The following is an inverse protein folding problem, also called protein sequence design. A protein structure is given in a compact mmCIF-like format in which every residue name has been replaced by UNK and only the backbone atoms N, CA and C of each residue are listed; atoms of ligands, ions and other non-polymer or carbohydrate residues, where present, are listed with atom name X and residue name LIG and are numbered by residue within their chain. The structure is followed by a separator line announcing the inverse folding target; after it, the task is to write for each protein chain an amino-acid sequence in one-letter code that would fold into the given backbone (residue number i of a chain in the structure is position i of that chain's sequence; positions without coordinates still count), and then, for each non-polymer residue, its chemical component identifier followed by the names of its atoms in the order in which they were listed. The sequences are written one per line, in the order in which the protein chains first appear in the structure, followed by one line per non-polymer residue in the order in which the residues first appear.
data_IF_561185690697
#
_entry.id   IF_561185690697
#
_cell.length_a   1.000
_cell.length_b   1.000
_cell.length_c   1.000
_cell.angle_alpha   90.00
_cell.angle_beta   90.00
_cell.angle_gamma   90.00
#
_symmetry.space_group_name_H-M   'P 1'
#
loop_
_entity.id
_entity.type
_entity.pdbx_description
1 polymer ?
#
# COMPACT_ATOMS: atom_id res chain seq x y z
N UNK A 1 -20.50 -9.68 -21.47
CA UNK A 1 -20.64 -11.36 -21.49
C UNK A 1 -21.02 -12.11 -20.06
N UNK A 2 -20.80 -13.25 -19.66
CA UNK A 2 -21.36 -13.33 -18.38
C UNK A 2 -19.44 -13.86 -18.07
N UNK A 3 -19.38 -13.00 -16.92
CA UNK A 3 -17.91 -13.32 -16.62
C UNK A 3 -17.89 -14.89 -16.34
N UNK A 4 -16.28 -15.50 -16.40
CA UNK A 4 -16.48 -17.00 -15.87
C UNK A 4 -15.67 -16.72 -14.87
N UNK A 5 -15.98 -18.35 -13.90
CA UNK A 5 -14.54 -18.47 -12.73
C UNK A 5 -14.29 -19.50 -12.98
N UNK A 6 -13.04 -20.08 -12.51
CA UNK A 6 -12.19 -21.18 -12.60
C UNK A 6 -12.32 -22.07 -11.31
N UNK A 7 -12.71 -22.57 -10.74
CA UNK A 7 -12.82 -23.26 -9.72
C UNK A 7 -12.10 -25.00 -9.74
N UNK A 8 -10.82 -24.60 -9.21
CA UNK A 8 -10.07 -26.07 -8.96
C UNK A 8 -9.59 -26.39 -7.59
N UNK A 9 -9.51 -27.51 -7.39
CA UNK A 9 -8.28 -28.11 -6.41
C UNK A 9 -6.91 -27.80 -5.92
N UNK A 10 -6.28 -27.62 -5.56
CA UNK A 10 -4.95 -27.41 -5.49
C UNK A 10 -4.51 -28.42 -4.19
N UNK A 11 -2.96 -28.82 -4.11
CA UNK A 11 -2.22 -29.45 -3.24
C UNK A 11 -2.75 -28.70 -2.09
N UNK A 12 -2.62 -29.87 -0.86
CA UNK A 12 -2.62 -29.61 0.63
C UNK A 12 -4.39 -29.66 0.76
N UNK A 13 -5.73 -30.06 0.22
CA UNK A 13 -6.74 -29.64 0.23
C UNK A 13 -7.44 -28.65 -0.32
N UNK A 14 -6.31 -27.47 -0.63
CA UNK A 14 -7.54 -26.18 -0.54
C UNK A 14 -7.94 -26.04 -2.06
N UNK A 15 -9.08 -25.37 -2.11
CA UNK A 15 -9.44 -24.89 -3.35
C UNK A 15 -9.57 -23.70 -3.47
N UNK A 16 -9.36 -23.10 -5.36
CA UNK A 16 -8.59 -21.79 -5.23
C UNK A 16 -10.64 -21.64 -6.67
N UNK A 17 -11.02 -20.36 -6.38
CA UNK A 17 -11.94 -19.80 -7.08
C UNK A 17 -11.11 -18.58 -8.10
N UNK A 18 -10.81 -18.68 -9.40
CA UNK A 18 -10.34 -17.60 -9.98
C UNK A 18 -10.82 -16.96 -10.94
N UNK A 19 -11.90 -15.78 -11.22
CA UNK A 19 -12.38 -14.91 -12.51
C UNK A 19 -10.96 -14.71 -13.72
N UNK A 20 -9.68 -14.77 -13.55
CA UNK A 20 -9.30 -14.79 -14.64
C UNK A 20 -7.86 -14.74 -13.83
N UNK A 21 -6.20 -14.10 -14.65
CA UNK A 21 -5.46 -14.14 -13.58
C UNK A 21 -4.72 -13.33 -12.68
N UNK A 22 -6.32 -13.09 -11.47
CA UNK A 22 -6.14 -12.41 -10.65
C UNK A 22 -5.15 -12.78 -9.32
N UNK A 23 -4.55 -12.09 -8.30
CA UNK A 23 -3.69 -12.23 -7.73
C UNK A 23 -3.94 -13.17 -6.27
N UNK A 24 -3.61 -14.36 -5.96
CA UNK A 24 -3.34 -14.92 -4.98
C UNK A 24 -3.01 -15.14 -3.81
N UNK A 25 -3.44 -15.75 -2.60
CA UNK A 25 -2.53 -15.83 -0.88
C UNK A 25 -1.43 -16.83 -1.48
N UNK A 26 -2.04 -17.56 -2.49
CA UNK A 26 -0.78 -18.53 -2.76
C UNK A 26 0.48 -18.02 -3.74
N UNK A 27 0.42 -17.26 -4.20
CA UNK A 27 1.62 -16.19 -4.46
C UNK A 27 2.92 -16.21 -3.62
N UNK A 28 3.89 -16.90 -4.30
CA UNK A 28 5.12 -16.18 -3.15
C UNK A 28 5.76 -15.21 -2.74
N UNK A 29 5.40 -14.06 -3.35
CA UNK A 29 5.35 -12.73 -2.97
C UNK A 29 3.82 -11.80 -3.92
N UNK A 30 3.12 -11.27 -2.33
CA UNK A 30 2.12 -10.68 -2.78
C UNK A 30 2.84 -9.17 -3.40
N UNK A 31 2.37 -8.21 -4.56
CA UNK A 31 2.84 -7.17 -5.17
C UNK A 31 2.01 -6.24 -3.98
N UNK A 32 2.32 -4.84 -3.89
CA UNK A 32 1.80 -3.69 -2.75
C UNK A 32 0.46 -3.03 -3.52
N UNK A 33 0.36 -3.12 -4.68
CA UNK A 33 -1.24 -3.07 -4.97
C UNK A 33 -2.36 -4.68 -4.46
N UNK A 34 -1.78 -5.32 -3.76
CA UNK A 34 -3.05 -6.63 -3.67
C UNK A 34 -3.46 -6.33 -2.03
N UNK A 35 -4.66 -6.53 -2.07
CA UNK A 35 -5.55 -6.17 -1.25
C UNK A 35 -5.95 -8.01 -0.90
N UNK A 36 -6.12 -8.09 0.65
CA UNK A 36 -6.47 -9.27 1.21
C UNK A 36 -7.13 -9.08 2.22
N UNK A 37 -8.66 -9.96 2.25
CA UNK A 37 -9.41 -9.85 3.10
C UNK A 37 -9.13 -11.58 3.72
N UNK A 38 -9.05 -11.82 4.87
CA UNK A 38 -9.50 -13.07 6.25
C UNK A 38 -10.75 -13.41 5.83
N UNK A 39 -11.25 -14.33 5.50
CA UNK A 39 -13.04 -14.85 5.75
C UNK A 39 -13.22 -16.07 6.19
N UNK A 40 -14.62 -16.54 6.54
CA UNK A 40 -14.89 -17.65 7.15
C UNK A 40 -14.35 -18.81 5.75
N UNK A 41 -13.16 -19.77 6.41
CA UNK A 41 -12.84 -21.31 6.08
C UNK A 41 -11.51 -20.69 4.72
N UNK A 42 -11.39 -19.49 4.75
CA UNK A 42 -10.52 -19.17 3.47
C UNK A 42 -9.88 -17.72 3.73
N UNK A 43 -9.20 -17.24 2.23
CA UNK A 43 -9.15 -15.80 1.81
C UNK A 43 -9.42 -14.99 0.63
N UNK A 44 -9.50 -14.12 0.76
CA UNK A 44 -9.80 -13.27 -0.65
C UNK A 44 -8.99 -12.23 -1.08
N UNK A 45 -8.69 -12.22 -2.25
CA UNK A 45 -7.69 -11.54 -3.09
C UNK A 45 -7.76 -10.53 -4.46
N UNK A 46 -7.48 -9.69 -4.46
CA UNK A 46 -8.00 -8.09 -5.38
C UNK A 46 -6.58 -7.80 -5.79
N UNK A 47 -6.05 -7.22 -7.01
CA UNK A 47 -5.28 -6.31 -7.23
C UNK A 47 -6.27 -4.93 -7.06
N UNK A 48 -6.04 -3.62 -6.30
CA UNK A 48 -6.67 -2.62 -6.35
C UNK A 48 -6.32 -1.62 -7.67
N UNK A 49 -5.36 -2.08 -8.69
CA UNK A 49 -5.09 -1.40 -9.78
C UNK A 49 -5.67 -1.86 -10.64
N UNK A 50 -6.52 -3.25 -10.74
CA UNK A 50 -7.45 -3.62 -11.67
C UNK A 50 -8.94 -2.99 -11.36
N UNK A 51 -9.90 -3.29 -12.93
CA UNK A 51 -11.22 -2.67 -12.92
C UNK A 51 -11.65 -3.51 -12.12
N UNK A 52 -12.93 -2.89 -10.91
CA UNK A 52 -13.72 -3.86 -9.75
C UNK A 52 -14.34 -4.96 -10.70
N UNK A 53 -13.77 -6.47 -10.70
CA UNK A 53 -13.98 -7.56 -10.55
C UNK A 53 -14.14 -8.59 -9.63
N UNK A 54 -14.44 -9.57 -9.66
CA UNK A 54 -14.01 -10.48 -8.21
C UNK A 54 -13.25 -10.92 -7.69
N UNK A 55 -13.22 -11.38 -6.42
CA UNK A 55 -11.68 -11.53 -5.70
C UNK A 55 -11.35 -13.22 -6.03
N UNK A 56 -10.20 -13.56 -6.45
CA UNK A 56 -9.67 -14.29 -6.32
C UNK A 56 -9.97 -15.17 -4.79
N UNK A 57 -10.22 -16.37 -4.90
CA UNK A 57 -10.69 -17.01 -3.30
C UNK A 57 -9.95 -18.53 -3.36
N UNK A 58 -9.23 -18.19 -2.03
CA UNK A 58 -8.39 -19.25 -1.46
C UNK A 58 -9.08 -20.31 -0.49
N UNK A 59 -9.63 -21.58 -0.07
CA UNK A 59 -10.52 -21.76 0.28
C UNK A 59 -9.69 -23.38 1.19
N UNK A 60 -9.97 -23.28 2.65
CA UNK A 60 -9.16 -24.82 3.47
C UNK A 60 -10.42 -24.98 3.98
N UNK A 61 -11.64 -24.70 4.62
CA UNK A 61 -12.59 -24.97 4.76
C UNK A 61 -14.25 -24.93 3.81
N UNK A 62 -14.31 -25.67 2.99
CA UNK A 62 -15.11 -25.67 2.16
C UNK A 62 -16.95 -25.39 3.10
N UNK A 63 -16.60 -25.74 4.42
CA UNK A 63 -18.00 -26.28 5.05
C UNK A 63 -18.29 -24.40 5.68
N UNK A 64 -17.41 -23.74 6.19
CA UNK A 64 -17.76 -22.57 6.75
C UNK A 64 -17.58 -21.80 5.33
N UNK A 65 -16.97 -21.73 4.08
CA UNK A 65 -16.54 -20.91 3.36
C UNK A 65 -18.32 -21.07 2.01
N UNK A 66 -19.32 -22.19 2.48
CA UNK A 66 -20.33 -22.25 1.71
C UNK A 66 -21.11 -21.04 1.39
N UNK A 67 -21.38 -20.47 2.51
CA UNK A 67 -22.83 -19.28 2.52
C UNK A 67 -21.87 -18.39 1.74
N UNK A 68 -20.34 -17.69 2.33
CA UNK A 68 -20.40 -16.68 1.19
C UNK A 68 -20.00 -16.43 0.30
N UNK A 69 -19.71 -18.48 -0.62
CA UNK A 69 -19.14 -18.44 -1.60
C UNK A 69 -20.50 -18.27 -2.41
N UNK A 70 -21.46 -18.54 -2.22
CA UNK A 70 -23.37 -18.64 -2.91
C UNK A 70 -23.16 -17.08 -3.10
N UNK A 71 -23.06 -16.20 -1.65
CA UNK A 71 -23.38 -14.67 -1.55
C UNK A 71 -22.57 -13.97 -2.95
N UNK A 72 -21.14 -14.18 -2.90
CA UNK A 72 -20.17 -13.37 -3.42
C UNK A 72 -20.06 -14.30 -4.85
N UNK A 73 -20.58 -15.45 -5.13
CA UNK A 73 -19.67 -16.21 -6.52
C UNK A 73 -21.31 -16.64 -7.37
N UNK A 74 -21.99 -16.54 -6.61
CA UNK A 74 -23.30 -17.57 -6.84
C UNK A 74 -23.72 -19.17 -7.26
N UNK A 75 -24.53 -19.38 -7.31
CA UNK A 75 -24.96 -20.79 -7.32
C UNK A 75 -24.58 -21.74 -7.29
N UNK A 76 -24.05 -21.33 -8.80
CA UNK A 76 -23.54 -22.40 -9.81
C UNK A 76 -22.09 -22.65 -8.75
N UNK A 77 -21.44 -21.92 -9.02
CA UNK A 77 -20.14 -21.59 -7.67
C UNK A 77 -19.74 -22.27 -6.51
N UNK A 78 -21.11 -22.32 -6.25
CA UNK A 78 -21.14 -22.90 -4.43
C UNK A 78 -21.20 -24.36 -4.82
N UNK A 79 -22.20 -24.89 -5.77
CA UNK A 79 -22.65 -26.54 -6.49
C UNK A 79 -21.12 -27.04 -6.33
N UNK A 80 -20.70 -26.63 -7.52
CA UNK A 80 -19.13 -26.91 -7.64
C UNK A 80 -18.27 -27.00 -7.23
N UNK A 81 -17.98 -26.44 -5.76
CA UNK A 81 -17.24 -26.41 -4.46
C UNK A 81 -17.33 -27.52 -3.87
N UNK A 82 -18.84 -27.68 -3.97
CA UNK A 82 -19.52 -28.60 -3.03
C UNK A 82 -19.93 -30.05 -3.18
N UNK A 83 -20.11 -30.25 -4.63
CA UNK A 83 -19.45 -31.54 -5.43
C UNK A 83 -18.94 -32.65 -4.89
N UNK A 84 -17.45 -32.19 -5.36
CA UNK A 84 -16.01 -32.80 -4.81
C UNK A 84 -15.67 -32.65 -3.43
N UNK A 85 -15.97 -32.18 -2.75
CA UNK A 85 -15.88 -31.92 -1.65
C UNK A 85 -16.73 -32.82 -0.80
N UNK A 86 -17.57 -33.49 -1.18
CA UNK A 86 -18.36 -34.46 -0.60
C UNK A 86 -17.89 -35.70 -1.09
N UNK A 87 -17.24 -36.31 -2.46
CA UNK A 87 -16.78 -37.30 -3.18
C UNK A 87 -15.77 -37.82 -1.88
N UNK A 88 -16.08 -38.34 -1.20
CA UNK A 88 -15.00 -39.10 -0.36
C UNK A 88 -13.66 -40.27 -0.78
N UNK A 89 -13.79 -39.71 -2.34
CA UNK A 89 -12.11 -40.15 -3.39
C UNK A 89 -11.42 -39.02 -3.04
N UNK A 90 -9.73 -39.22 -2.88
CA UNK A 90 -8.66 -38.80 -2.89
C UNK A 90 -8.27 -37.56 -4.29
N UNK A 91 -9.02 -36.35 -4.06
CA UNK A 91 -8.90 -35.96 -5.49
C UNK A 91 -7.42 -35.87 -6.01
N UNK A 92 -7.29 -36.48 -7.29
CA UNK A 92 -5.92 -36.39 -8.00
C UNK A 92 -5.49 -35.33 -7.92
N UNK A 93 -4.00 -34.45 -7.27
CA UNK A 93 -3.38 -33.57 -7.32
C UNK A 93 -3.70 -32.52 -8.83
N UNK A 94 -3.98 -32.79 -9.45
CA UNK A 94 -4.44 -31.98 -10.52
C UNK A 94 -5.86 -31.97 -10.55
N UNK A 95 -6.89 -31.34 -10.16
CA UNK A 95 -8.00 -32.01 -9.73
C UNK A 95 -8.75 -31.18 -11.16
N UNK A 96 -9.97 -31.70 -11.23
CA UNK A 96 -11.05 -30.84 -12.69
C UNK A 96 -11.37 -29.50 -12.57
N UNK A 97 -10.20 -28.69 -13.40
CA UNK A 97 -10.91 -26.77 -13.77
C UNK A 97 -12.12 -27.20 -14.16
N UNK A 98 -13.09 -26.40 -13.37
CA UNK A 98 -14.62 -26.40 -13.30
C UNK A 98 -14.54 -25.11 -13.68
N UNK A 99 -14.91 -24.07 -15.31
CA UNK A 99 -15.26 -23.22 -15.39
C UNK A 99 -17.09 -22.86 -15.39
N UNK A 100 -17.23 -21.87 -14.63
CA UNK A 100 -18.44 -21.91 -13.91
C UNK A 100 -18.79 -20.59 -14.35
N UNK A 101 -20.01 -20.21 -14.97
CA UNK A 101 -20.33 -18.97 -14.94
C UNK A 101 -20.72 -18.14 -13.40
N UNK A 102 -20.28 -16.89 -13.49
CA UNK A 102 -20.05 -16.25 -12.46
C UNK A 102 -21.16 -15.23 -12.19
N UNK A 103 -21.86 -15.12 -11.22
CA UNK A 103 -23.03 -14.38 -10.63
C UNK A 103 -23.50 -13.77 -9.31
N UNK A 104 -23.00 -12.71 -9.05
CA UNK A 104 -23.28 -13.01 -7.34
C UNK A 104 -24.34 -12.77 -7.27
N UNK A 105 -25.04 -13.33 -6.10
CA UNK A 105 -26.34 -13.59 -5.33
C UNK A 105 -26.35 -12.43 -4.87
N UNK A 106 -25.80 -12.10 -3.79
CA UNK A 106 -25.46 -10.55 -3.03
C UNK A 106 -25.17 -9.16 -3.73
N UNK A 107 -24.94 -9.01 -4.52
CA UNK A 107 -23.95 -7.73 -5.60
C UNK A 107 -23.60 -6.35 -4.63
N UNK A 108 -24.36 -6.13 -3.76
CA UNK A 108 -24.51 -5.44 -2.45
C UNK A 108 -22.82 -5.57 -1.59
N UNK A 109 -23.32 -6.61 -1.34
CA UNK A 109 -22.34 -7.51 -0.17
C UNK A 109 -21.35 -7.60 -0.68
N UNK A 110 -21.22 -8.00 -2.27
CA UNK A 110 -19.76 -8.08 -3.05
C UNK A 110 -19.20 -7.02 -3.02
N UNK A 111 -19.63 -5.90 -3.47
CA UNK A 111 -19.31 -4.34 -3.26
C UNK A 111 -18.87 -3.85 -1.87
N UNK A 112 -19.27 -4.34 -0.80
CA UNK A 112 -19.18 -3.99 0.68
C UNK A 112 -17.29 -4.84 1.22
N UNK A 113 -17.52 -5.99 0.59
CA UNK A 113 -16.42 -6.78 0.55
C UNK A 113 -15.46 -6.29 0.15
N UNK A 114 -15.59 -5.82 -0.95
CA UNK A 114 -14.39 -5.37 -1.80
C UNK A 114 -13.99 -4.01 -1.68
N UNK A 115 -14.87 -2.83 -0.78
CA UNK A 115 -14.99 -1.80 -0.13
C UNK A 115 -13.94 -1.95 1.17
N UNK A 116 -14.11 -3.12 2.00
CA UNK A 116 -13.33 -3.15 3.19
C UNK A 116 -11.82 -3.79 2.58
N UNK A 117 -12.00 -4.56 2.07
CA UNK A 117 -10.48 -4.96 1.42
C UNK A 117 -9.82 -3.70 1.17
N UNK A 118 -10.27 -3.36 0.40
CA UNK A 118 -9.49 -1.76 0.04
C UNK A 118 -9.32 -0.93 1.00
N UNK A 119 -10.59 -0.87 2.01
CA UNK A 119 -10.37 0.34 3.17
C UNK A 119 -8.72 0.04 4.18
N UNK A 120 -9.16 -1.97 4.38
CA UNK A 120 -7.89 -1.97 4.95
C UNK A 120 -5.84 -2.07 4.44
N UNK A 121 -5.94 -2.15 2.52
CA UNK A 121 -5.40 -1.99 2.26
C UNK A 121 -4.64 0.01 2.03
N UNK A 122 -5.86 0.73 2.17
CA UNK A 122 -5.50 1.97 1.92
C UNK A 122 -5.02 2.51 3.32
N UNK A 123 -5.76 1.86 4.70
CA UNK A 123 -4.73 2.02 5.78
C UNK A 123 -3.08 1.64 6.01
N UNK A 124 -2.52 0.72 5.19
CA UNK A 124 -1.52 0.32 5.25
C UNK A 124 -0.36 1.06 3.83
N UNK A 125 -1.36 1.10 2.89
CA UNK A 125 -0.33 1.20 2.10
C UNK A 125 -0.93 2.33 0.80
N UNK A 126 -1.79 3.51 1.52
CA UNK A 126 -1.90 4.64 0.40
C UNK A 126 -0.85 5.62 0.30
N UNK A 127 -0.65 5.91 -0.77
CA UNK A 127 0.38 6.49 -1.24
C UNK A 127 0.36 8.29 -0.77
N UNK A 128 0.30 8.47 0.39
CA UNK A 128 -0.01 10.35 1.07
C UNK A 128 1.63 10.80 0.60
N UNK A 129 1.23 11.93 0.10
CA UNK A 129 2.47 12.57 -0.61
C UNK A 129 1.93 13.87 -1.00
N UNK A 130 2.89 15.00 -0.17
CA UNK A 130 2.82 16.20 -0.16
C UNK A 130 3.33 16.79 -1.19
N UNK A 131 5.02 16.41 -1.60
CA UNK A 131 5.28 16.39 -2.92
C UNK A 131 4.40 16.40 -4.23
N UNK A 132 3.71 15.13 -3.99
CA UNK A 132 2.11 14.78 -5.20
C UNK A 132 0.82 15.22 -5.13
N UNK A 133 0.77 16.05 -4.31
CA UNK A 133 -0.55 16.55 -3.88
C UNK A 133 -1.46 15.57 -3.58
N UNK A 134 -1.11 14.38 -2.81
CA UNK A 134 -1.76 13.40 -2.23
C UNK A 134 -2.08 13.30 -1.21
N UNK A 135 -3.54 13.66 -0.56
CA UNK A 135 -3.04 14.02 1.09
C UNK A 135 -3.10 12.41 1.85
N UNK A 136 -3.16 12.61 3.17
CA UNK A 136 -2.84 11.38 3.79
C UNK A 136 -4.37 11.28 4.20
N UNK A 137 -5.06 10.19 3.65
CA UNK A 137 -6.29 9.92 4.47
C UNK A 137 -6.66 9.70 5.99
N UNK A 138 -7.55 10.79 6.95
CA UNK A 138 -7.73 10.50 7.90
C UNK A 138 -7.67 9.35 8.70
N UNK A 139 -6.86 8.87 9.77
CA UNK A 139 -7.41 7.24 10.41
C UNK A 139 -8.43 7.22 11.05
N UNK A 140 -8.88 8.47 11.71
CA UNK A 140 -10.59 7.90 12.46
C UNK A 140 -11.13 8.34 11.76
N UNK A 141 -11.38 8.54 10.47
CA UNK A 141 -12.17 8.30 9.50
C UNK A 141 -11.95 7.22 8.85
N UNK A 142 -11.00 6.58 8.33
CA UNK A 142 -10.37 5.36 7.59
C UNK A 142 -11.26 3.96 8.78
N UNK A 143 -11.24 4.08 10.19
CA UNK A 143 -11.40 3.07 11.36
C UNK A 143 -12.98 3.39 11.27
N UNK A 144 -13.70 4.00 11.20
CA UNK A 144 -15.14 3.99 10.94
C UNK A 144 -15.82 3.41 9.97
N UNK A 145 -14.64 4.13 8.62
CA UNK A 145 -15.44 3.26 7.37
C UNK A 145 -15.54 1.68 7.25
N UNK A 146 -13.83 1.69 8.27
CA UNK A 146 -13.35 -0.19 8.31
C UNK A 146 -14.57 -0.85 9.02
N UNK A 147 -14.57 -0.18 10.37
CA UNK A 147 -15.72 -0.83 11.59
C UNK A 147 -17.36 -1.18 10.60
N UNK A 148 -17.54 0.22 10.16
CA UNK A 148 -18.74 -0.05 9.37
C UNK A 148 -19.12 -1.05 8.31
N UNK A 149 -18.32 -1.47 7.73
CA UNK A 149 -18.06 -2.51 6.46
C UNK A 149 -17.89 -3.66 7.67
N UNK A 150 -16.93 -4.19 7.84
CA UNK A 150 -17.36 -5.06 8.79
C UNK A 150 -18.09 -5.25 9.29
N UNK A 151 -19.02 -4.77 9.94
CA UNK A 151 -20.39 -4.86 10.31
C UNK A 151 -21.65 -5.43 9.37
N UNK A 152 -21.38 -4.74 8.32
CA UNK A 152 -22.06 -4.86 6.46
C UNK A 152 -21.71 -6.74 5.71
N UNK A 153 -20.27 -6.87 6.32
CA UNK A 153 -19.87 -8.22 6.29
C UNK A 153 -19.33 -8.32 6.75
N UNK A 154 -20.16 -8.95 8.37
CA UNK A 154 -20.10 -9.77 9.09
C UNK A 154 -20.32 -11.16 8.87
N UNK A 155 -21.24 -11.65 8.02
CA UNK A 155 -21.53 -13.12 6.86
C UNK A 155 -20.64 -13.33 6.07
N UNK A 156 -19.35 -12.89 6.30
CA UNK A 156 -18.56 -13.32 5.00
C UNK A 156 -16.95 -13.31 6.10
N UNK A 157 -16.76 -12.20 7.13
CA UNK A 157 -15.14 -12.24 7.49
C UNK A 157 -15.09 -13.17 8.79
N UNK A 158 -14.54 -13.59 8.97
CA UNK A 158 -13.76 -14.06 10.01
C UNK A 158 -13.90 -13.84 11.46
N UNK A 159 -14.85 -14.01 12.32
CA UNK A 159 -14.78 -12.76 13.37
C UNK A 159 -14.30 -11.82 14.17
N UNK A 160 -14.34 -10.76 14.91
CA UNK A 160 -13.92 -9.78 15.15
C UNK A 160 -12.06 -9.56 15.57
N UNK A 161 -11.05 -10.94 15.49
CA UNK A 161 -10.07 -11.05 15.39
C UNK A 161 -8.93 -10.53 14.78
N UNK A 162 -10.40 -10.77 13.48
CA UNK A 162 -8.99 -10.64 11.78
C UNK A 162 -9.11 -9.34 12.02
N UNK A 163 -9.10 -8.06 12.83
CA UNK A 163 -8.84 -6.82 12.37
C UNK A 163 -7.51 -6.28 13.26
N UNK A 164 -6.27 -6.25 13.08
CA UNK A 164 -5.39 -6.07 13.62
C UNK A 164 -5.00 -4.00 13.73
N UNK A 165 -4.83 -4.00 15.66
CA UNK A 165 -4.49 -2.94 15.62
C UNK A 165 -4.58 -1.52 15.23
N UNK A 166 -5.74 -0.96 15.52
CA UNK A 166 -5.67 0.71 15.44
C UNK A 166 -4.39 1.33 16.35
N UNK A 167 -3.96 2.34 15.11
CA UNK A 167 -3.05 3.00 15.41
C UNK A 167 -3.45 4.03 16.25
N UNK A 168 -2.85 4.59 16.92
CA UNK A 168 -3.50 6.07 18.13
C UNK A 168 -3.81 7.27 16.81
N UNK A 169 -5.15 7.76 17.22
CA UNK A 169 -5.28 9.25 16.11
C UNK A 169 -4.18 9.85 16.37
N UNK A 170 -3.36 10.60 15.45
CA UNK A 170 -2.70 11.81 15.74
C UNK A 170 -3.44 13.01 15.03
N UNK A 171 -3.11 14.06 16.07
CA UNK A 171 -3.69 15.20 16.20
C UNK A 171 -3.17 15.54 14.39
N UNK A 172 -3.76 16.38 13.62
CA UNK A 172 -3.43 17.34 12.61
C UNK A 172 -2.79 18.48 13.12
N UNK A 173 -1.42 18.46 12.92
CA UNK A 173 -0.35 19.17 12.38
C UNK A 173 -0.04 20.22 11.02
N UNK A 174 -0.33 21.17 10.58
CA UNK A 174 -0.48 22.39 9.44
C UNK A 174 0.61 21.55 8.78
N UNK A 175 0.11 21.08 7.94
CA UNK A 175 0.42 20.50 6.57
C UNK A 175 1.30 20.80 6.16
N UNK A 176 2.74 20.83 5.69
CA UNK A 176 3.36 21.33 4.31
C UNK A 176 2.46 20.90 3.24
N UNK A 177 2.76 22.05 2.48
CA UNK A 177 2.24 22.46 0.91
C UNK A 177 3.30 21.51 -0.22
N UNK A 178 2.45 21.31 -1.77
CA UNK A 178 2.96 20.66 -2.44
C UNK A 178 4.37 22.00 -3.12
N UNK A 179 4.02 23.47 -3.25
CA UNK A 179 4.66 24.35 -3.48
C UNK A 179 5.43 24.79 -2.53
N UNK A 180 5.50 24.30 -1.24
CA UNK A 180 6.87 24.73 -0.49
C UNK A 180 7.93 23.92 -0.96
N UNK A 181 7.96 22.30 -1.05
CA UNK A 181 8.82 21.68 -2.00
C UNK A 181 9.33 22.39 -3.03
N UNK A 182 8.08 22.71 -3.65
CA UNK A 182 8.60 23.19 -5.19
C UNK A 182 9.34 24.37 -4.88
N UNK A 183 9.23 25.47 -4.66
CA UNK A 183 9.98 26.25 -3.89
C UNK A 183 11.36 26.03 -3.36
N UNK A 184 11.30 24.60 -2.80
CA UNK A 184 12.96 24.21 -2.27
C UNK A 184 14.10 23.94 -2.97
N UNK A 185 13.51 23.19 -4.06
CA UNK A 185 14.04 23.25 -5.34
C UNK A 185 14.44 23.97 -6.20
N UNK A 186 13.95 25.36 -6.24
CA UNK A 186 14.25 26.02 -6.94
C UNK A 186 14.90 27.20 -6.42
N UNK A 187 15.49 27.29 -5.53
CA UNK A 187 16.47 28.45 -4.97
C UNK A 187 17.49 27.90 -4.28
N UNK A 188 18.79 28.27 -4.60
CA UNK A 188 20.10 27.59 -4.19
C UNK A 188 19.66 27.94 -2.63
N UNK A 189 20.17 27.00 -1.82
CA UNK A 189 20.17 26.93 -0.51
C UNK A 189 21.31 27.78 0.00
N UNK A 190 21.10 28.76 1.04
CA UNK A 190 22.28 29.45 1.29
C UNK A 190 23.44 28.69 1.38
N UNK A 191 24.53 28.53 0.69
CA UNK A 191 25.86 27.39 1.02
C UNK A 191 26.40 28.36 1.94
N UNK A 192 26.39 27.99 2.86
CA UNK A 192 27.33 28.11 4.09
C UNK A 192 29.03 28.77 3.49
N UNK A 193 29.09 30.02 3.71
CA UNK A 193 30.87 30.36 3.43
C UNK A 193 31.74 29.19 3.90
N UNK A 194 32.25 28.43 2.92
CA UNK A 194 33.24 27.60 3.22
C UNK A 194 32.69 26.02 2.80
N UNK A 195 31.72 25.91 2.60
CA UNK A 195 31.01 24.79 1.82
C UNK A 195 30.73 24.94 0.36
N UNK A 196 31.83 23.57 -0.27
CA UNK A 196 31.93 23.63 -1.71
C UNK A 196 30.81 22.53 -2.01
N UNK A 197 29.74 22.23 -2.49
CA UNK A 197 28.84 21.22 -3.00
C UNK A 197 29.47 20.31 -4.27
N UNK A 198 29.92 19.24 -4.41
CA UNK A 198 30.63 18.33 -5.18
C UNK A 198 29.55 17.91 -6.08
N UNK A 199 28.39 17.19 -5.38
CA UNK A 199 26.98 16.82 -6.11
C UNK A 199 25.93 16.96 -5.34
N UNK A 200 24.64 16.66 -6.03
CA UNK A 200 23.39 16.77 -5.52
C UNK A 200 22.31 16.08 -6.63
N UNK A 201 21.75 15.43 -5.89
CA UNK A 201 20.47 14.90 -6.63
C UNK A 201 19.12 14.55 -5.65
N UNK A 202 18.50 13.96 -6.01
CA UNK A 202 17.05 13.40 -5.83
C UNK A 202 16.75 12.36 -6.62
N UNK A 203 15.98 11.53 -5.46
CA UNK A 203 15.37 9.82 -6.27
C UNK A 203 13.94 9.72 -5.15
N UNK A 204 13.32 8.58 -5.59
CA UNK A 204 12.26 8.12 -4.46
C UNK A 204 12.81 7.30 -3.68
N UNK A 205 11.83 7.03 -2.72
CA UNK A 205 12.10 6.48 -1.69
C UNK A 205 10.63 5.08 -1.46
N UNK A 206 11.35 3.23 -1.57
CA UNK A 206 10.39 2.83 -1.61
C UNK A 206 9.61 3.00 -0.27
N UNK A 207 8.51 3.06 -0.27
CA UNK A 207 7.86 3.62 1.35
C UNK A 207 7.34 2.08 1.68
N UNK A 208 7.31 1.22 0.75
CA UNK A 208 7.54 -0.24 1.46
C UNK A 208 8.04 -0.51 2.80
N UNK A 209 9.33 0.25 2.76
CA UNK A 209 10.45 -0.44 3.71
C UNK A 209 9.77 0.16 4.89
N UNK A 210 9.32 1.06 5.01
CA UNK A 210 8.83 2.12 6.09
C UNK A 210 7.36 1.45 6.74
N UNK A 211 6.67 1.99 7.94
CA UNK A 211 5.53 1.96 8.66
C UNK A 211 4.66 3.30 7.68
N UNK A 212 3.45 2.79 7.48
CA UNK A 212 2.67 3.98 7.00
C UNK A 212 2.49 5.33 7.84
N UNK A 213 2.51 6.47 7.06
CA UNK A 213 2.70 7.85 7.87
C UNK A 213 3.93 8.34 8.09
N UNK A 214 5.13 7.34 7.76
CA UNK A 214 6.40 7.39 8.15
C UNK A 214 7.31 8.68 7.07
N UNK A 215 7.71 8.16 6.22
CA UNK A 215 8.11 8.82 5.00
C UNK A 215 7.21 9.14 3.74
N UNK A 216 7.55 10.26 2.83
CA UNK A 216 6.49 10.97 1.53
C UNK A 216 6.76 9.82 0.63
N UNK A 217 4.98 9.23 0.07
CA UNK A 217 5.59 8.26 -1.19
C UNK A 217 5.61 8.99 -1.88
N UNK A 218 6.45 9.85 -2.61
CA UNK A 218 7.12 10.44 -3.79
C UNK A 218 7.96 9.78 -4.19
N UNK A 219 7.90 9.08 -5.27
CA UNK A 219 9.40 9.30 -5.93
C UNK A 219 10.53 10.28 -6.54
N UNK A 220 10.17 11.72 -5.59
CA UNK A 220 11.26 12.39 -5.21
C UNK A 220 11.63 12.65 -3.92
N UNK A 221 10.50 12.41 -2.78
CA UNK A 221 11.11 12.52 -1.99
C UNK A 221 12.19 12.61 -0.98
N UNK A 222 13.43 12.11 -1.68
CA UNK A 222 14.74 11.49 -1.05
C UNK A 222 15.53 12.62 -1.96
N UNK A 223 16.03 13.32 -1.62
CA UNK A 223 17.41 14.63 -1.73
C UNK A 223 18.67 14.56 -1.03
N UNK A 224 19.34 14.61 -1.74
CA UNK A 224 21.26 14.48 -1.07
C UNK A 224 21.92 15.35 -1.75
N UNK A 225 22.95 15.50 -1.19
CA UNK A 225 24.12 16.64 -1.55
C UNK A 225 25.25 16.04 -0.99
N UNK A 226 26.44 16.24 -1.64
CA UNK A 226 27.60 15.70 -1.42
C UNK A 226 28.25 17.17 -1.07
N UNK A 227 28.90 17.42 0.21
CA UNK A 227 29.04 18.50 0.92
C UNK A 227 30.99 18.29 1.24
N UNK A 228 31.50 19.35 1.03
CA UNK A 228 33.12 19.35 1.23
C UNK A 228 33.35 20.40 2.25
N UNK A 229 33.38 20.31 3.10
CA UNK A 229 34.13 21.57 4.32
C UNK A 229 34.91 21.17 5.20
N UNK A 230 36.09 22.08 4.81
CA UNK A 230 37.59 22.03 5.56
C UNK A 230 38.31 20.77 5.15
N UNK A 231 38.18 20.40 4.03
CA UNK A 231 38.62 19.09 3.34
C UNK A 231 38.45 18.09 3.66
N UNK A 232 36.90 17.75 4.68
CA UNK A 232 36.33 16.26 5.26
C UNK A 232 34.82 16.68 3.73
N UNK A 233 34.64 15.23 3.20
CA UNK A 233 33.66 15.01 2.31
C UNK A 233 32.53 14.36 2.87
N UNK A 234 31.44 15.27 2.39
CA UNK A 234 29.99 14.63 3.59
C UNK A 234 28.75 14.26 2.89
N UNK A 235 28.18 13.28 3.18
CA UNK A 235 26.85 12.90 2.26
C UNK A 235 25.23 13.47 3.33
N UNK A 236 24.62 14.57 2.89
CA UNK A 236 23.83 15.04 3.64
C UNK A 236 22.62 14.47 2.78
N UNK A 237 22.07 13.92 3.64
CA UNK A 237 20.25 12.78 3.20
C UNK A 237 19.40 14.09 3.97
N UNK A 238 18.19 14.13 2.64
CA UNK A 238 17.09 14.57 3.14
C UNK A 238 15.63 13.98 2.42
N UNK A 239 14.85 13.53 3.28
CA UNK A 239 13.64 12.58 2.59
C UNK A 239 12.31 13.28 3.61
N UNK A 240 11.64 13.61 2.60
CA UNK A 240 10.01 14.51 3.00
C UNK A 240 9.34 13.47 3.69
N UNK A 241 8.79 13.86 5.18
CA UNK A 241 8.25 12.96 5.61
C UNK A 241 6.73 12.98 4.95
N UNK A 242 5.82 11.65 6.21
CA UNK A 242 4.80 11.87 5.24
C UNK A 242 3.99 13.15 5.71
N UNK A 243 2.68 13.21 4.75
CA UNK A 243 1.45 14.27 5.36
C UNK A 243 1.06 13.92 6.85
N UNK A 244 1.04 15.10 7.46
CA UNK A 244 0.53 14.91 8.87
C UNK A 244 1.70 14.36 10.04
N UNK A 245 2.79 14.10 9.38
CA UNK A 245 3.69 13.58 10.39
C UNK A 245 4.22 14.57 11.67
N UNK A 246 3.43 14.72 12.86
CA UNK A 246 3.93 15.22 13.51
C UNK A 246 4.49 14.97 14.73
N UNK A 247 4.72 15.61 15.54
CA UNK A 247 5.66 14.72 16.99
C UNK A 247 6.96 14.14 16.96
N UNK A 248 7.31 14.27 17.95
CA UNK A 248 8.04 13.51 18.47
C UNK A 248 8.33 12.03 18.53
N UNK A 249 8.94 11.62 17.22
CA UNK A 249 9.33 9.68 16.66
C UNK A 249 10.52 9.16 17.78
N UNK A 250 9.74 7.96 18.17
CA UNK A 250 10.95 7.61 19.23
C UNK A 250 11.82 7.26 18.14
N UNK A 251 13.17 7.51 19.14
CA UNK A 251 14.46 6.76 18.58
C UNK A 251 14.38 5.18 17.33
N UNK A 252 13.77 4.41 18.32
CA UNK A 252 13.32 2.97 17.59
C UNK A 252 12.53 2.79 15.97
N UNK A 253 12.35 3.63 15.73
CA UNK A 253 10.97 4.20 14.89
C UNK A 253 11.33 4.99 13.62
N UNK A 254 12.62 5.75 13.55
CA UNK A 254 13.32 6.36 12.78
C UNK A 254 14.07 5.56 11.86
N UNK A 255 13.23 6.56 10.65
CA UNK A 255 14.08 5.73 9.40
C UNK A 255 15.59 6.13 9.39
N UNK A 256 16.12 5.23 9.45
CA UNK A 256 17.52 5.12 8.25
C UNK A 256 17.92 5.16 6.94
N UNK A 257 18.71 5.76 6.58
CA UNK A 257 19.16 5.49 4.96
C UNK A 257 20.53 4.60 4.76
N UNK A 258 20.35 4.13 3.80
CA UNK A 258 21.52 3.20 3.36
C UNK A 258 22.01 4.09 2.12
N UNK A 259 23.11 4.85 2.26
CA UNK A 259 23.80 5.29 1.16
C UNK A 259 25.13 4.92 0.83
N UNK A 260 25.17 4.86 -0.64
CA UNK A 260 26.09 4.22 -1.70
C UNK A 260 26.74 5.42 -2.74
N UNK A 261 27.99 5.29 -2.93
CA UNK A 261 28.91 6.16 -4.06
C UNK A 261 28.66 5.10 -5.23
N UNK A 262 29.65 5.90 -5.76
CA UNK A 262 29.81 4.52 -7.11
C UNK A 262 29.85 3.56 -7.43
N UNK A 263 30.53 2.96 -5.68
CA UNK A 263 31.27 1.53 -5.06
C UNK A 263 29.90 0.99 -4.70
N UNK A 264 29.25 0.65 -5.12
CA UNK A 264 27.93 0.30 -4.16
C UNK A 264 28.46 -1.24 -3.36
N UNK A 265 29.57 -1.55 -2.91
CA UNK A 265 29.58 -2.50 -1.73
C UNK A 265 29.98 -1.66 -0.74
N UNK A 266 30.82 -0.67 -0.62
CA UNK A 266 31.09 0.45 0.25
C UNK A 266 29.48 1.47 0.82
N UNK A 267 29.21 1.08 1.38
CA UNK A 267 27.76 2.06 1.67
C UNK A 267 28.40 2.05 3.30
N UNK A 268 26.91 3.70 3.65
CA UNK A 268 27.39 4.06 5.01
C UNK A 268 25.84 4.30 5.32
N UNK A 269 25.30 3.35 6.43
CA UNK A 269 23.92 3.88 7.58
C UNK A 269 24.30 5.05 8.49
N UNK A 270 23.14 6.10 7.94
CA UNK A 270 22.68 6.65 8.79
C UNK A 270 21.34 7.01 9.38
N UNK A 271 21.25 7.12 10.64
CA UNK A 271 20.59 7.28 11.26
C UNK A 271 19.48 8.84 10.93
N UNK A 272 18.45 8.51 10.54
CA UNK A 272 17.54 9.87 10.10
C UNK A 272 16.82 10.55 11.40
N UNK A 273 16.88 11.79 11.77
CA UNK A 273 16.55 12.36 12.94
C UNK A 273 15.59 13.46 12.12
N UNK A 274 14.18 14.23 12.51
CA UNK A 274 13.11 14.76 12.06
C UNK A 274 13.30 16.47 12.69
N UNK A 275 13.59 16.53 11.37
CA UNK A 275 13.65 18.26 11.77
C UNK A 275 12.09 19.22 10.72
N UNK A 276 11.43 19.73 11.43
CA UNK A 276 10.53 20.27 11.15
C UNK A 276 9.38 18.96 10.60
N UNK A 277 9.52 19.17 9.07
CA UNK A 277 8.65 17.68 8.38
C UNK A 277 9.17 17.16 7.72
N UNK A 278 10.94 17.86 7.27
CA UNK A 278 12.47 16.59 6.58
C UNK A 278 12.88 15.78 7.75
N UNK A 279 12.97 14.60 7.64
CA UNK A 279 14.17 13.49 8.08
C UNK A 279 15.81 13.87 7.56
N UNK A 280 16.15 14.23 8.24
CA UNK A 280 17.81 14.76 7.83
C UNK A 280 18.67 13.40 8.53
N UNK A 281 19.94 13.43 7.63
CA UNK A 281 20.84 12.63 8.42
C UNK A 281 22.31 13.44 7.76
N UNK A 282 23.28 13.21 8.42
CA UNK A 282 24.26 13.69 7.91
C UNK A 282 25.66 12.36 7.70
N UNK A 283 26.51 11.85 6.87
CA UNK A 283 27.20 10.88 7.11
C UNK A 283 28.63 11.15 6.32
N UNK A 284 29.59 10.65 6.72
CA UNK A 284 30.94 10.61 5.67
C UNK A 284 30.74 10.00 4.56
N UNK A 285 31.02 11.01 3.19
CA UNK A 285 30.76 10.31 1.93
C UNK A 285 31.60 9.16 1.91
N UNK A 286 30.67 8.12 1.01
CA UNK A 286 31.43 6.99 0.56
C UNK A 286 32.73 7.05 -0.78
N UNK A 287 33.30 6.27 -1.10
CA UNK A 287 34.40 6.86 -1.65
C UNK A 287 33.54 6.64 -2.98
N UNK A 288 33.63 7.24 -4.37
CA UNK A 288 33.26 7.89 -5.39
C UNK A 288 31.34 8.47 -5.46
N UNK A 289 31.63 8.99 -4.53
CA UNK A 289 29.83 9.86 -4.21
C UNK A 289 30.07 10.94 -5.07
N UNK A 290 31.26 11.91 -5.26
CA UNK A 290 31.08 12.51 -6.31
C UNK A 290 30.75 12.52 -7.72
N UNK A 291 30.73 11.13 -8.46
CA UNK A 291 29.96 11.04 -9.34
C UNK A 291 28.36 10.48 -9.11
N UNK A 292 27.85 10.69 -7.99
CA UNK A 292 26.23 9.70 -7.89
C UNK A 292 25.98 9.02 -6.50
N UNK A 293 25.14 9.65 -6.02
CA UNK A 293 24.99 8.83 -4.91
C UNK A 293 23.55 8.17 -4.95
N UNK A 294 23.55 7.16 -4.49
CA UNK A 294 22.41 6.35 -4.21
C UNK A 294 21.57 5.77 -2.43
N UNK A 295 20.22 6.32 -2.44
CA UNK A 295 20.06 6.61 -1.10
C UNK A 295 18.89 5.35 -1.06
N UNK A 296 18.89 4.33 -0.06
CA UNK A 296 17.83 3.68 -0.24
C UNK A 296 17.31 4.14 1.51
N UNK A 297 16.00 4.20 1.84
CA UNK A 297 15.67 4.45 3.35
C UNK A 297 14.45 3.36 3.42
N UNK A 298 14.65 2.90 5.02
CA UNK A 298 14.01 2.04 5.59
C UNK A 298 14.19 2.38 7.00
N UNK A 299 13.13 1.32 7.65
CA UNK A 299 13.08 1.37 8.84
C UNK A 299 13.79 -0.01 9.30
N UNK A 300 14.21 0.02 10.32
CA UNK A 300 14.82 -1.53 10.85
C UNK A 300 14.16 -2.35 11.11
N UNK A 301 14.32 -3.54 10.77
CA UNK A 301 12.96 -4.61 11.46
C UNK A 301 11.69 -4.62 10.70
N UNK A 302 11.55 -3.54 9.44
CA UNK A 302 10.40 -3.34 8.56
C UNK A 302 10.69 -3.90 7.02
N UNK A 303 10.01 -4.28 6.39
CA UNK A 303 10.07 -4.77 4.79
C UNK A 303 11.02 -5.55 4.32
N UNK A 304 11.26 -6.16 5.44
CA UNK A 304 12.83 -7.08 4.76
C UNK A 304 12.88 -8.23 4.33
N UNK A 305 11.90 -8.20 3.65
CA UNK A 305 11.64 -9.78 2.57
C UNK A 305 10.98 -8.77 0.96
N UNK A 306 10.71 -8.02 1.12
CA UNK A 306 9.99 -7.18 -0.13
C UNK A 306 10.55 -7.15 -0.96
N UNK A 307 10.34 -7.95 -2.23
CA UNK A 307 11.07 -7.96 -3.36
C UNK A 307 10.65 -6.46 -4.47
N UNK A 308 11.82 -6.69 -5.06
CA UNK A 308 12.42 -4.75 -5.46
C UNK A 308 11.07 -4.95 -7.20
N UNK A 309 11.27 -6.02 -7.68
CA UNK A 309 10.11 -6.50 -8.84
C UNK A 309 8.44 -5.67 -8.13
N UNK A 310 8.24 -6.20 -7.65
CA UNK A 310 6.59 -6.32 -6.70
C UNK A 310 6.18 -5.15 -6.38
N UNK A 311 6.69 -4.32 -6.26
CA UNK A 311 6.27 -2.64 -6.05
C UNK A 311 7.37 -1.88 -6.36
N UNK A 312 8.22 -2.28 -7.95
CA UNK A 312 8.92 -1.08 -8.59
C UNK A 312 8.25 -0.25 -8.36
N UNK A 313 9.51 1.07 -9.51
CA UNK A 313 8.65 2.35 -9.43
C UNK A 313 7.55 2.80 -9.95
N UNK A 314 7.16 1.39 -11.53
CA UNK A 314 6.20 1.00 -12.17
C UNK A 314 5.42 1.06 -11.45
N UNK A 315 4.70 0.30 -10.59
CA UNK A 315 3.95 0.10 -9.83
C UNK A 315 3.60 0.91 -8.72
N UNK A 316 4.15 1.65 -8.06
CA UNK A 316 3.98 2.82 -7.37
C UNK A 316 3.71 3.97 -7.76
N UNK A 317 4.00 3.86 -9.35
CA UNK A 317 3.54 5.14 -9.87
C UNK A 317 2.06 4.96 -10.43
N UNK A 318 1.43 3.69 -11.09
CA UNK A 318 0.05 3.33 -11.03
C UNK A 318 -0.69 3.05 -9.84
N UNK A 319 0.39 3.31 -8.57
CA UNK A 319 -0.74 3.15 -6.96
C UNK A 319 -1.30 4.30 -7.18
N UNK A 320 -0.17 5.73 -7.28
CA UNK A 320 0.00 7.04 -7.01
C UNK A 320 -1.31 7.54 -7.56
N UNK A 321 -1.22 7.24 -9.42
CA UNK A 321 -2.55 7.67 -10.01
C UNK A 321 -4.01 6.98 -9.84
N UNK A 322 -3.93 5.58 -8.94
CA UNK A 322 -5.53 5.14 -8.34
C UNK A 322 -5.55 5.86 -7.38
N UNK A 323 -4.81 6.30 -6.37
CA UNK A 323 -4.99 7.50 -5.52
C UNK A 323 -5.81 8.93 -6.29
N UNK A 324 -4.60 9.34 -6.72
CA UNK A 324 -5.34 10.72 -7.83
C UNK A 324 -7.37 10.74 -8.40
N UNK A 325 -6.96 9.10 -8.86
CA UNK A 325 -8.42 9.16 -9.45
C UNK A 325 -9.67 8.64 -8.43
N UNK A 326 -9.14 8.32 -7.12
CA UNK A 326 -10.16 8.10 -6.20
C UNK A 326 -10.58 9.25 -5.74
N UNK A 327 -9.74 10.33 -5.24
CA UNK A 327 -9.78 11.60 -4.45
C UNK A 327 -10.30 12.44 -5.44
N UNK A 328 -10.57 12.31 -7.11
CA UNK A 328 -11.23 12.97 -7.97
C UNK A 328 -12.67 12.64 -8.04
N UNK A 329 -12.77 11.26 -8.02
CA UNK A 329 -13.91 10.90 -8.19
C UNK A 329 -14.93 11.28 -6.66
N UNK A 330 -14.17 10.92 -5.29
CA UNK A 330 -14.79 11.70 -4.10
C UNK A 330 -15.28 12.85 -4.41
N UNK A 331 -14.54 13.93 -4.87
CA UNK A 331 -14.98 15.16 -5.02
C UNK A 331 -16.09 14.79 -5.55
N UNK A 332 -16.19 13.83 -7.07
CA UNK A 332 -17.92 14.28 -7.47
C UNK A 332 -19.18 13.84 -6.99
N UNK A 333 -20.22 14.35 -7.20
CA UNK A 333 -21.28 13.78 -6.29
C UNK A 333 -21.52 11.96 -7.07
N UNK A 334 -21.57 11.32 -6.31
CA UNK A 334 -22.06 10.28 -6.53
C UNK A 334 -23.68 10.00 -5.63
N UNK A 335 -23.92 8.36 -5.93
CA UNK A 335 -25.06 8.21 -5.50
C UNK A 335 -24.66 6.88 -4.57
N UNK A 336 -25.42 6.83 -3.45
CA UNK A 336 -25.17 5.82 -2.60
C UNK A 336 -25.29 4.48 -2.59
N UNK A 337 -26.36 4.13 -4.40
CA UNK A 337 -26.74 2.69 -4.95
C UNK A 337 -25.25 2.55 -5.64
N UNK A 338 -24.14 3.59 -6.05
CA UNK A 338 -23.13 2.67 -6.67
C UNK A 338 -22.33 1.99 -5.95
N UNK A 339 -21.80 0.49 -6.75
CA UNK A 339 -21.19 -0.17 -6.10
C UNK A 339 -19.69 0.31 -5.32
N UNK A 340 -19.03 1.44 -6.01
CA UNK A 340 -17.92 1.80 -5.37
C UNK A 340 -17.86 3.30 -4.94
N UNK A 341 -18.82 3.19 -4.17
CA UNK A 341 -19.23 4.29 -2.98
C UNK A 341 -17.47 4.96 -2.40
N UNK A 342 -17.23 6.10 -2.41
CA UNK A 342 -16.06 6.66 -1.78
C UNK A 342 -16.18 6.36 -0.56
N UNK A 343 -15.10 6.09 0.48
CA UNK A 343 -14.59 5.93 1.88
C UNK A 343 -14.86 7.82 2.46
N UNK A 344 -15.69 7.49 3.56
CA UNK A 344 -15.53 8.92 4.34
C UNK A 344 -14.18 9.90 4.43
N UNK A 345 -12.75 9.06 4.35
CA UNK A 345 -11.70 9.22 4.65
C UNK A 345 -11.52 9.86 3.06
N UNK A 346 -11.78 9.45 1.97
CA UNK A 346 -11.45 10.06 0.57
C UNK A 346 -12.29 11.50 0.38
N UNK A 347 -12.82 11.35 1.40
CA UNK A 347 -14.13 11.95 0.88
C UNK A 347 -13.65 13.58 1.34
N UNK A 348 -13.84 13.61 2.54
CA UNK A 348 -12.40 14.92 3.12
C UNK A 348 -11.14 14.55 2.94
N UNK A 349 -10.46 13.78 2.48
CA UNK A 349 -9.17 13.97 1.82
C UNK A 349 -9.05 15.27 1.00
N UNK A 350 -10.51 14.67 -0.47
CA UNK A 350 -10.45 15.71 -1.39
C UNK A 350 -11.28 16.79 -1.32
N UNK A 351 -12.04 16.81 -0.30
CA UNK A 351 -12.05 18.88 0.28
C UNK A 351 -11.08 19.39 0.69
N UNK A 352 -10.37 18.66 1.68
CA UNK A 352 -9.31 19.51 1.98
C UNK A 352 -8.36 20.42 0.89
N UNK A 353 -8.26 19.40 -0.57
CA UNK A 353 -7.67 19.96 -1.72
C UNK A 353 -8.37 21.00 -1.90
N UNK A 354 -9.81 21.49 -2.10
CA UNK A 354 -10.71 22.46 -2.73
C UNK A 354 -10.59 23.72 -1.68
N UNK A 355 -10.14 23.52 -0.43
CA UNK A 355 -10.61 24.66 0.49
C UNK A 355 -9.29 25.72 0.23
N UNK A 356 -8.46 24.99 -0.84
CA UNK A 356 -7.31 26.34 -1.25
C UNK A 356 -7.26 26.96 -2.24
#
# INVERSE_FOLDING_TARGET
MPDSVTVRAVAGGLWVITPGDGPSVLDDDPGIDVAVLEVAGGHLSWSVLTEPGSPTAVIDDVTSAQDWVWALYGEAVALALAEPAVALAPAEPDGSVHEVEYRPARPRLAANVRRLAFALWAARWWPASTIDAIPALDDALLDRDIAGLVDDCESVVAGADAVLMAVPPRPAGNAARAEDYALAAGTATAVRAGTLVLARGTGGTDWRHCPPGLVDASERAVSWEVQRVAGNTTVRVAVVGAPNLAGAVPAHLRPRATVAGADTFRTADVELHLIGDTWVGDTDAPPGSEQGVTVNVYLPGFGGNLHQELGGRHVRDRIRDLARQRLQRAAAPYSDDDSDVPLLAEIDAAASEADF
#
